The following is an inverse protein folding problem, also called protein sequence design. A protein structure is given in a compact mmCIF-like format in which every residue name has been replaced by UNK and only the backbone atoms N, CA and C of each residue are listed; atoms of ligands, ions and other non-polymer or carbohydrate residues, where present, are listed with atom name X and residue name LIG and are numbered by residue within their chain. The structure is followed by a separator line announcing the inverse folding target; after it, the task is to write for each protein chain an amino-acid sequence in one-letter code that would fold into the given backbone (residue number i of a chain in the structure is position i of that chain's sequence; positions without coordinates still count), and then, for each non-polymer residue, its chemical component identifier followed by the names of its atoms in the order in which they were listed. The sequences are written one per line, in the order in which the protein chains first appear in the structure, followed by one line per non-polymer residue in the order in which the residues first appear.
data_IF_961316034899
#
_entry.id   IF_961316034899
#
_cell.length_a   1.000
_cell.length_b   1.000
_cell.length_c   1.000
_cell.angle_alpha   90.00
_cell.angle_beta   90.00
_cell.angle_gamma   90.00
#
_symmetry.space_group_name_H-M   'P 1'
#
loop_
_entity.id
_entity.type
_entity.pdbx_description
1 polymer ?
#
# COMPACT_ATOMS: atom_id res chain seq x y z
N UNK A 1 27.65 -10.94 -34.41
CA UNK A 1 28.10 -11.71 -32.80
C UNK A 1 27.58 -10.23 -32.33
N UNK A 2 26.66 -9.75 -31.42
CA UNK A 2 26.41 -8.66 -30.49
C UNK A 2 27.54 -8.96 -29.48
N UNK A 3 28.23 -8.22 -29.36
CA UNK A 3 29.03 -7.80 -28.39
C UNK A 3 28.54 -7.79 -26.71
N UNK A 4 27.99 -9.35 -26.23
CA UNK A 4 28.21 -9.37 -25.06
C UNK A 4 28.41 -9.19 -23.94
N UNK A 5 28.53 -7.87 -23.76
CA UNK A 5 28.85 -7.64 -22.60
C UNK A 5 28.51 -8.46 -21.48
N UNK A 6 29.64 -8.64 -20.34
CA UNK A 6 29.18 -9.33 -18.95
C UNK A 6 28.28 -8.74 -18.05
N UNK A 7 28.01 -7.66 -17.93
CA UNK A 7 26.81 -6.83 -17.00
C UNK A 7 28.01 -6.66 -15.59
N UNK A 8 28.86 -7.09 -15.39
CA UNK A 8 29.54 -6.63 -14.64
C UNK A 8 30.38 -5.35 -14.34
N UNK A 9 29.97 -4.74 -13.87
CA UNK A 9 30.71 -3.27 -13.46
C UNK A 9 31.29 -3.52 -13.01
N UNK A 10 32.60 -3.61 -13.53
CA UNK A 10 34.42 -3.42 -13.02
C UNK A 10 34.95 -1.98 -12.18
N UNK A 11 34.06 -0.71 -12.55
CA UNK A 11 34.64 0.57 -12.27
C UNK A 11 34.38 0.74 -10.66
N UNK A 12 33.48 -0.25 -10.21
CA UNK A 12 33.65 -0.05 -8.62
C UNK A 12 34.32 -0.30 -7.99
N UNK A 13 35.45 -1.48 -8.41
CA UNK A 13 36.48 -2.18 -7.28
C UNK A 13 36.97 -1.28 -7.14
N UNK A 14 37.63 -1.84 -5.48
CA UNK A 14 38.93 -1.08 -4.74
C UNK A 14 39.36 -2.22 -4.53
N UNK A 15 40.43 -1.70 -5.43
CA UNK A 15 41.91 -2.78 -5.35
C UNK A 15 42.68 -3.09 -4.00
N UNK A 16 42.69 -2.02 -2.70
CA UNK A 16 43.05 -1.97 -1.58
C UNK A 16 42.64 -2.92 -1.25
N UNK A 17 41.13 -3.10 -1.18
CA UNK A 17 40.27 -4.50 0.24
C UNK A 17 41.00 -5.42 -0.56
N UNK A 18 41.30 -6.72 0.54
CA UNK A 18 41.32 -7.79 -0.48
C UNK A 18 40.30 -8.44 -0.44
N UNK A 19 39.72 -9.79 -1.27
CA UNK A 19 38.92 -10.18 -1.65
C UNK A 19 38.49 -11.31 -0.22
N UNK A 20 39.41 -11.66 0.16
CA UNK A 20 39.51 -12.78 1.52
C UNK A 20 39.13 -11.77 2.69
N UNK A 21 39.30 -10.89 2.66
CA UNK A 21 38.98 -9.82 4.24
C UNK A 21 37.34 -9.51 3.99
N UNK A 22 36.95 -8.67 2.79
CA UNK A 22 35.52 -8.43 2.53
C UNK A 22 35.40 -8.16 1.14
N UNK A 23 34.46 -9.05 0.56
CA UNK A 23 34.57 -9.57 -0.90
C UNK A 23 33.56 -8.23 -1.03
N UNK A 24 32.37 -7.77 -0.01
CA UNK A 24 31.32 -6.67 -0.66
C UNK A 24 31.80 -5.57 -0.67
N UNK A 25 32.99 -5.02 -0.05
CA UNK A 25 33.90 -3.77 -0.18
C UNK A 25 35.17 -3.66 -1.56
N UNK A 26 35.27 -5.10 -1.55
CA UNK A 26 36.17 -5.11 -2.44
C UNK A 26 35.61 -4.64 -4.22
N UNK A 27 34.70 -5.36 -4.15
CA UNK A 27 33.40 -5.24 -5.57
C UNK A 27 33.05 -3.52 -5.50
N UNK A 28 32.65 -3.40 -4.29
CA UNK A 28 31.87 -2.38 -4.69
C UNK A 28 32.75 -0.93 -3.31
N UNK A 29 33.68 -1.20 -3.38
CA UNK A 29 34.66 -0.11 -2.44
C UNK A 29 34.72 1.81 -2.79
N UNK A 30 35.00 1.49 -3.86
CA UNK A 30 34.69 2.84 -4.70
C UNK A 30 33.50 3.69 -5.00
N UNK A 31 32.37 2.93 -5.05
CA UNK A 31 31.07 3.18 -5.09
C UNK A 31 30.57 3.78 -3.78
N UNK A 32 30.97 3.04 -2.76
CA UNK A 32 30.61 3.16 -1.34
C UNK A 32 31.21 4.34 -1.36
N UNK A 33 32.57 4.63 -1.30
CA UNK A 33 33.39 6.27 -0.85
C UNK A 33 32.90 7.46 -1.74
N UNK A 34 32.17 6.83 -3.29
CA UNK A 34 32.33 7.90 -3.86
C UNK A 34 30.55 8.53 -3.90
N UNK A 35 29.96 7.72 -3.65
CA UNK A 35 28.60 7.75 -3.41
C UNK A 35 28.07 8.70 -2.82
N UNK A 36 27.05 9.76 -3.36
CA UNK A 36 25.72 10.34 -2.20
C UNK A 36 24.51 9.92 -2.61
N UNK A 37 23.97 9.70 -1.33
CA UNK A 37 22.31 9.51 -1.18
C UNK A 37 21.93 10.77 -1.52
N UNK A 38 21.16 10.70 -2.59
CA UNK A 38 20.59 11.96 -2.99
C UNK A 38 19.22 12.36 -1.76
N UNK A 39 18.94 13.79 -1.65
CA UNK A 39 18.39 14.31 -0.29
C UNK A 39 16.98 13.57 -0.56
N UNK A 40 16.19 13.56 -1.53
CA UNK A 40 14.98 13.03 -1.41
C UNK A 40 14.26 11.51 -1.32
N UNK A 41 15.39 10.58 -0.74
CA UNK A 41 15.65 9.50 -0.40
C UNK A 41 16.69 8.31 1.05
N UNK A 42 15.94 7.87 1.59
CA UNK A 42 17.15 7.43 2.60
C UNK A 42 18.17 6.32 2.20
N UNK A 43 17.90 6.06 0.87
CA UNK A 43 18.58 4.91 0.80
C UNK A 43 19.26 5.29 -0.97
N UNK A 44 19.94 4.47 -1.61
CA UNK A 44 20.61 4.09 -2.68
C UNK A 44 21.81 2.87 -3.12
N UNK A 45 21.75 2.47 -4.12
CA UNK A 45 22.30 1.28 -4.84
C UNK A 45 21.63 1.41 -6.52
N UNK A 46 22.03 -0.24 -7.27
CA UNK A 46 21.93 -0.62 -8.41
C UNK A 46 20.27 0.03 -8.69
N UNK A 47 19.54 -0.90 -7.96
CA UNK A 47 18.15 -0.55 -8.17
C UNK A 47 17.59 0.77 -8.26
N UNK A 48 18.26 1.68 -7.36
CA UNK A 48 17.67 3.02 -7.31
C UNK A 48 17.86 3.53 -8.80
N UNK A 49 19.15 3.38 -9.59
CA UNK A 49 19.65 3.59 -10.74
C UNK A 49 18.24 3.27 -11.74
N UNK A 50 18.11 1.81 -11.49
CA UNK A 50 17.28 1.67 -13.07
C UNK A 50 15.65 1.96 -12.71
N UNK A 51 15.34 2.60 -11.42
CA UNK A 51 14.44 2.82 -11.07
C UNK A 51 13.91 4.17 -11.51
N UNK A 52 15.29 5.31 -10.97
CA UNK A 52 15.11 6.47 -11.79
C UNK A 52 15.07 6.74 -13.64
N UNK A 53 15.92 5.87 -14.15
CA UNK A 53 15.72 5.88 -15.72
C UNK A 53 14.37 5.12 -15.72
N UNK A 54 13.86 4.24 -15.27
CA UNK A 54 12.57 4.24 -15.66
C UNK A 54 11.37 5.11 -15.53
N UNK A 55 11.92 6.06 -13.91
CA UNK A 55 10.86 7.12 -13.73
C UNK A 55 11.09 8.12 -14.93
N UNK A 56 12.01 8.30 -15.58
CA UNK A 56 12.33 9.66 -16.54
C UNK A 56 11.92 9.19 -17.84
N UNK A 57 11.86 7.55 -17.92
CA UNK A 57 11.11 6.92 -19.31
C UNK A 57 9.41 6.84 -19.07
N UNK A 58 8.37 6.72 -17.93
CA UNK A 58 7.46 7.00 -17.72
C UNK A 58 7.19 8.49 -18.11
N UNK A 59 7.76 9.19 -17.49
CA UNK A 59 7.32 10.61 -17.55
C UNK A 59 7.66 11.51 -18.84
N UNK A 60 8.26 10.77 -19.63
CA UNK A 60 8.42 10.96 -21.32
C UNK A 60 7.53 10.18 -21.69
N UNK A 61 6.76 9.48 -21.76
CA UNK A 61 5.51 8.21 -21.87
C UNK A 61 4.62 9.48 -21.50
N UNK A 62 4.01 10.01 -20.23
CA UNK A 62 3.05 10.39 -19.57
C UNK A 62 3.14 11.73 -20.69
N UNK A 63 4.00 12.14 -20.68
CA UNK A 63 4.56 13.78 -21.60
C UNK A 63 4.31 13.69 -22.98
N UNK A 64 4.26 12.63 -23.56
CA UNK A 64 3.97 12.28 -25.07
C UNK A 64 2.93 11.58 -25.14
N UNK A 65 1.77 11.50 -24.12
CA UNK A 65 1.15 10.57 -24.73
C UNK A 65 -0.06 11.16 -25.28
N UNK A 66 -0.66 10.49 -26.41
CA UNK A 66 -1.81 11.09 -27.49
C UNK A 66 -2.15 10.14 -28.04
N UNK A 67 -3.60 10.25 -29.02
CA UNK A 67 -3.77 9.57 -30.07
C UNK A 67 -4.75 8.34 -29.41
N UNK A 68 -5.43 8.27 -28.17
CA UNK A 68 -6.20 7.18 -27.74
C UNK A 68 -6.78 7.16 -26.15
N UNK A 69 -8.07 7.36 -26.32
CA UNK A 69 -8.82 7.75 -24.68
C UNK A 69 -7.77 7.23 -23.42
N UNK A 70 -7.17 6.08 -23.19
CA UNK A 70 -6.27 6.02 -22.63
C UNK A 70 -5.14 6.62 -22.06
N UNK A 71 -4.41 7.21 -23.31
CA UNK A 71 -3.33 8.19 -23.17
C UNK A 71 -4.28 9.65 -22.94
N UNK A 72 -5.20 10.15 -22.96
CA UNK A 72 -5.42 11.41 -22.79
C UNK A 72 -5.75 10.80 -21.00
N UNK A 73 -6.51 9.37 -20.23
CA UNK A 73 -6.77 9.68 -18.93
C UNK A 73 -5.23 9.84 -18.44
N UNK A 74 -4.07 9.19 -18.77
CA UNK A 74 -2.83 9.21 -18.44
C UNK A 74 -2.30 10.79 -18.43
N UNK A 75 -2.56 11.35 -19.34
CA UNK A 75 -2.12 13.23 -19.48
C UNK A 75 -2.75 14.28 -18.59
N UNK A 76 -4.37 13.77 -18.69
CA UNK A 76 -5.46 14.36 -17.39
C UNK A 76 -5.07 14.25 -16.32
N UNK A 77 -4.69 12.77 -15.79
CA UNK A 77 -4.61 12.52 -14.35
C UNK A 77 -3.42 13.11 -13.73
N UNK A 78 -2.32 13.04 -14.69
CA UNK A 78 -0.69 13.91 -14.70
C UNK A 78 -1.20 15.12 -14.20
N UNK A 79 -1.83 16.22 -15.29
CA UNK A 79 -2.00 17.10 -15.82
C UNK A 79 -3.25 17.65 -13.78
N UNK A 80 -4.11 16.79 -13.41
CA UNK A 80 -4.71 17.19 -12.80
C UNK A 80 -3.52 17.58 -11.16
N UNK A 81 -2.51 16.44 -10.65
CA UNK A 81 -1.50 16.55 -9.89
C UNK A 81 -0.46 18.18 -9.91
N UNK A 82 -0.57 18.70 -11.15
CA UNK A 82 0.26 19.11 -11.40
C UNK A 82 0.04 20.81 -11.72
N UNK A 83 -1.64 20.45 -11.40
CA UNK A 83 -2.11 22.23 -11.22
C UNK A 83 -1.96 22.57 -9.67
N UNK A 84 -0.69 23.03 -9.46
CA UNK A 84 -0.70 23.64 -7.90
C UNK A 84 -1.58 24.81 -7.89
N UNK A 85 -1.61 25.77 -8.65
CA UNK A 85 -2.84 26.66 -8.64
C UNK A 85 -4.01 26.98 -7.97
N UNK A 86 -4.73 25.50 -9.07
CA UNK A 86 -5.99 24.78 -8.61
C UNK A 86 -5.84 24.23 -7.06
N UNK A 87 -5.10 23.54 -6.55
CA UNK A 87 -4.69 22.95 -5.38
C UNK A 87 -4.62 23.72 -4.30
N UNK A 88 -4.08 24.66 -4.12
CA UNK A 88 -3.78 25.55 -2.82
C UNK A 88 -4.90 26.66 -3.37
N UNK A 89 -5.71 26.68 -4.36
CA UNK A 89 -7.10 27.64 -4.43
C UNK A 89 -8.09 26.80 -2.96
N UNK A 90 -8.12 25.77 -3.66
CA UNK A 90 -8.91 24.41 -2.64
C UNK A 90 -8.48 24.61 -1.55
N UNK A 91 -7.34 24.62 -1.29
CA UNK A 91 -6.67 24.45 0.35
C UNK A 91 -6.99 23.14 0.95
N UNK A 92 -8.01 22.73 2.31
CA UNK A 92 -8.67 21.31 2.92
C UNK A 92 -10.02 21.43 2.54
N UNK A 93 -10.57 22.06 1.57
CA UNK A 93 -11.57 22.22 0.89
C UNK A 93 -12.51 20.60 0.70
N UNK A 94 -11.20 19.88 -0.33
CA UNK A 94 -11.97 18.75 -0.68
C UNK A 94 -12.46 17.58 0.18
N UNK A 95 -11.98 17.72 1.33
CA UNK A 95 -12.06 16.63 2.54
C UNK A 95 -13.13 17.31 3.45
N UNK A 96 -13.45 18.73 3.31
CA UNK A 96 -14.85 19.28 4.27
C UNK A 96 -16.29 18.43 4.15
N UNK A 97 -15.97 18.06 3.20
CA UNK A 97 -17.48 16.85 2.94
C UNK A 97 -17.50 15.51 3.83
N UNK A 98 -16.23 15.20 4.10
CA UNK A 98 -16.16 13.74 4.78
C UNK A 98 -15.71 13.87 6.10
N UNK A 99 -15.27 15.45 6.96
CA UNK A 99 -15.33 15.65 8.00
C UNK A 99 -16.52 16.17 8.50
N UNK A 100 -16.95 17.02 7.76
CA UNK A 100 -18.82 16.87 8.42
C UNK A 100 -19.63 15.78 8.60
N UNK A 101 -19.33 14.83 7.52
CA UNK A 101 -19.94 13.68 7.87
C UNK A 101 -19.47 12.64 9.13
N UNK A 102 -17.89 12.64 9.29
CA UNK A 102 -17.65 12.59 10.80
C UNK A 102 -18.19 13.41 11.79
N UNK A 103 -18.45 14.55 11.72
CA UNK A 103 -18.93 15.25 12.85
C UNK A 103 -20.48 15.28 13.24
N UNK A 104 -20.95 14.53 11.97
CA UNK A 104 -22.39 14.33 12.16
C UNK A 104 -22.53 12.70 12.80
N UNK A 105 -21.74 12.21 13.44
CA UNK A 105 -21.32 10.66 13.59
C UNK A 105 -22.39 11.17 15.70
N UNK A 106 -23.35 10.25 15.60
CA UNK A 106 -24.03 10.02 16.56
C UNK A 106 -24.50 9.12 17.70
N UNK A 107 -24.40 7.47 16.90
CA UNK A 107 -24.53 6.59 16.86
C UNK A 107 -23.26 5.63 16.78
N UNK A 108 -23.55 4.61 17.57
CA UNK A 108 -22.55 3.22 16.96
C UNK A 108 -22.80 2.73 15.34
N UNK A 109 -23.91 2.45 15.23
CA UNK A 109 -24.31 2.39 13.63
C UNK A 109 -24.07 3.78 12.66
N UNK A 110 -23.65 4.75 13.04
CA UNK A 110 -23.37 5.72 12.00
C UNK A 110 -21.74 5.91 12.44
N UNK A 111 -21.78 5.41 13.18
CA UNK A 111 -19.53 5.31 13.01
C UNK A 111 -19.40 4.09 12.09
N UNK A 112 -19.95 2.81 12.12
CA UNK A 112 -19.97 1.53 11.49
C UNK A 112 -19.87 2.20 10.07
N UNK A 113 -21.30 2.70 9.54
CA UNK A 113 -21.43 3.01 8.62
C UNK A 113 -20.43 4.10 7.70
N UNK A 114 -19.99 5.23 8.54
CA UNK A 114 -19.29 6.39 8.11
C UNK A 114 -17.95 5.64 7.92
N UNK A 115 -17.77 4.69 9.00
CA UNK A 115 -16.24 4.25 8.54
C UNK A 115 -16.38 3.38 7.88
N UNK A 116 -16.64 2.65 7.45
CA UNK A 116 -16.82 1.96 5.33
C UNK A 116 -17.12 2.90 4.73
N UNK A 117 -18.00 3.77 4.73
CA UNK A 117 -17.54 4.74 3.70
C UNK A 117 -17.15 4.62 3.24
N UNK A 118 -16.04 5.93 3.89
CA UNK A 118 -14.52 6.17 4.43
C UNK A 118 -13.83 5.72 3.58
N UNK A 119 -13.95 4.06 4.29
CA UNK A 119 -12.74 3.07 3.54
C UNK A 119 -13.16 2.64 2.51
N UNK A 120 -14.50 2.79 1.78
CA UNK A 120 -14.70 2.38 -0.01
C UNK A 120 -14.47 3.69 -0.54
N UNK A 121 -13.39 4.83 -0.06
CA UNK A 121 -12.94 5.92 -0.55
C UNK A 121 -11.55 6.25 -0.60
N UNK A 122 -10.89 5.35 0.22
CA UNK A 122 -9.50 5.04 0.70
C UNK A 122 -8.71 5.82 2.09
N UNK A 123 -10.00 5.97 2.85
CA UNK A 123 -9.31 6.24 4.27
C UNK A 123 -9.02 4.92 5.05
N UNK A 124 -7.99 5.18 5.82
CA UNK A 124 -7.94 3.73 6.71
C UNK A 124 -8.88 3.38 7.35
N UNK A 125 -9.18 2.48 7.52
CA UNK A 125 -10.22 1.49 9.05
C UNK A 125 -9.38 1.19 10.13
N UNK A 126 -10.32 0.63 10.93
CA UNK A 126 -9.68 -0.52 11.77
C UNK A 126 -9.21 -1.83 11.03
N UNK A 127 -9.44 -1.97 10.17
CA UNK A 127 -9.68 -3.48 8.87
C UNK A 127 -8.54 -2.90 7.93
N UNK A 128 -7.37 -3.97 7.62
CA UNK A 128 -6.97 -3.99 6.26
C UNK A 128 -8.28 -5.08 5.59
N UNK A 129 -8.35 -4.61 3.95
CA UNK A 129 -8.90 -5.57 3.46
C UNK A 129 -8.28 -6.01 2.52
N UNK A 130 -8.35 -7.17 1.89
CA UNK A 130 -7.36 -7.36 0.64
C UNK A 130 -7.88 -8.71 -0.36
N UNK A 131 -8.15 -8.94 -1.38
CA UNK A 131 -8.61 -10.08 -1.65
C UNK A 131 -7.29 -10.46 -3.34
N UNK A 132 -7.12 -12.00 -2.24
CA UNK A 132 -6.28 -12.62 -3.03
C UNK A 132 -6.61 -13.81 -3.37
N UNK A 133 -6.25 -14.86 -3.87
CA UNK A 133 -5.84 -16.21 -4.21
C UNK A 133 -5.99 -16.75 -2.53
N UNK A 134 -6.96 -18.00 -2.51
CA UNK A 134 -7.06 -18.85 -1.30
C UNK A 134 -5.88 -19.31 -0.73
N UNK A 135 -5.22 -19.52 0.16
CA UNK A 135 -3.82 -20.27 -0.01
C UNK A 135 -3.84 -21.42 0.65
N UNK A 136 -4.98 -22.27 0.55
CA UNK A 136 -6.03 -23.46 0.70
C UNK A 136 -6.01 -24.54 -0.36
N UNK A 137 -6.94 -23.10 -1.03
CA UNK A 137 -7.03 -23.21 -2.71
C UNK A 137 -6.95 -22.41 -3.57
N UNK A 138 -5.64 -22.51 -4.16
CA UNK A 138 -5.27 -21.36 -5.21
C UNK A 138 -5.65 -20.83 -6.41
N UNK A 139 -7.07 -21.96 -6.77
CA UNK A 139 -7.96 -21.87 -8.05
C UNK A 139 -8.93 -20.66 -7.37
N UNK A 140 -9.69 -20.33 -6.50
CA UNK A 140 -10.23 -19.11 -5.86
C UNK A 140 -9.87 -17.90 -5.24
N UNK A 141 -10.72 -16.89 -5.44
CA UNK A 141 -10.06 -15.62 -5.03
C UNK A 141 -11.16 -15.35 -3.50
N UNK A 142 -10.35 -15.45 -2.76
CA UNK A 142 -11.10 -14.85 -0.97
C UNK A 142 -11.12 -13.48 -0.80
N UNK A 143 -11.56 -13.26 0.33
CA UNK A 143 -11.42 -12.02 0.95
C UNK A 143 -10.50 -12.49 2.38
N UNK A 144 -9.58 -11.37 2.48
CA UNK A 144 -8.42 -11.29 3.73
C UNK A 144 -8.93 -10.13 4.51
N UNK A 145 -9.07 -10.03 5.28
CA UNK A 145 -9.51 -9.02 6.62
C UNK A 145 -7.91 -9.58 7.62
N UNK A 146 -7.58 -8.25 8.04
CA UNK A 146 -6.67 -7.99 8.75
C UNK A 146 -6.62 -6.92 10.11
N UNK A 147 -5.44 -6.93 11.33
CA UNK A 147 -5.85 -5.72 12.24
C UNK A 147 -5.46 -4.45 11.27
N UNK A 148 -5.71 -3.45 11.43
CA UNK A 148 -5.78 -1.95 11.26
C UNK A 148 -5.88 -0.97 11.83
N UNK A 149 -5.99 0.17 11.55
CA UNK A 149 -6.09 1.24 12.77
C UNK A 149 -5.03 2.06 13.62
N UNK A 150 -3.65 2.06 12.89
CA UNK A 150 -2.72 2.69 13.17
C UNK A 150 -2.01 3.15 12.24
N UNK A 151 -1.60 4.67 12.83
CA UNK A 151 -1.26 5.55 12.06
C UNK A 151 0.43 5.76 11.95
N UNK A 152 0.98 5.09 12.85
CA UNK A 152 2.55 4.35 12.98
C UNK A 152 3.09 3.47 12.76
N UNK A 153 3.92 3.03 11.96
CA UNK A 153 3.95 1.66 11.46
C UNK A 153 3.88 0.26 11.80
N UNK A 154 3.99 0.02 13.33
CA UNK A 154 3.46 -1.25 13.99
C UNK A 154 3.20 -0.58 15.33
N UNK A 155 2.82 -1.63 15.93
CA UNK A 155 2.39 -1.73 17.62
C UNK A 155 3.55 -1.52 18.59
N UNK A 156 5.13 -1.63 17.75
CA UNK A 156 6.03 -1.37 18.56
C UNK A 156 6.27 0.12 18.79
N UNK A 157 6.45 0.88 17.94
CA UNK A 157 5.84 2.46 17.88
C UNK A 157 5.36 2.87 19.03
N UNK A 158 4.35 1.96 19.51
CA UNK A 158 3.46 3.16 20.80
C UNK A 158 3.68 2.36 22.41
N UNK A 159 4.81 1.64 22.44
CA UNK A 159 5.12 0.96 23.72
C UNK A 159 6.78 0.70 23.81
N UNK A 160 7.10 0.99 22.55
CA UNK A 160 9.10 0.53 22.84
C UNK A 160 9.58 1.88 23.77
N UNK A 161 10.53 2.05 24.62
CA UNK A 161 11.18 3.23 24.64
C UNK A 161 11.94 4.22 23.29
N UNK A 162 12.45 3.10 22.86
CA UNK A 162 13.33 3.60 21.63
C UNK A 162 12.72 4.58 20.77
N UNK A 163 11.15 4.59 20.34
CA UNK A 163 10.02 5.60 19.97
C UNK A 163 9.43 6.73 20.81
N UNK A 164 10.22 6.48 21.95
CA UNK A 164 9.66 7.55 22.59
C UNK A 164 9.48 9.37 21.97
N UNK A 165 10.67 9.27 21.23
CA UNK A 165 10.67 10.61 20.60
C UNK A 165 9.40 10.82 19.23
N UNK A 166 9.80 9.75 18.30
CA UNK A 166 8.63 9.42 17.45
C UNK A 166 6.71 10.00 17.94
N UNK A 167 7.21 9.12 18.55
CA UNK A 167 5.61 9.54 19.72
C UNK A 167 5.45 10.86 19.79
N UNK A 168 6.08 11.73 20.80
CA UNK A 168 6.15 13.07 20.75
C UNK A 168 6.00 13.87 19.82
N UNK A 169 6.38 13.52 18.82
CA UNK A 169 6.85 13.98 17.24
C UNK A 169 5.17 13.71 16.48
N UNK A 170 4.92 12.27 16.36
CA UNK A 170 3.57 11.87 16.30
C UNK A 170 1.92 13.20 16.86
N UNK A 171 2.12 12.85 18.25
CA UNK A 171 1.15 14.12 18.47
C UNK A 171 1.13 15.38 18.50
N UNK A 172 2.58 16.00 17.86
CA UNK A 172 2.55 17.38 17.57
C UNK A 172 1.85 17.83 16.18
N UNK A 173 2.60 16.61 15.29
CA UNK A 173 2.51 16.55 14.08
C UNK A 173 0.54 16.50 13.52
N UNK A 174 0.24 15.57 14.52
CA UNK A 174 -1.20 15.43 14.57
C UNK A 174 -2.05 17.29 15.05
N UNK A 175 -1.42 17.62 16.00
CA UNK A 175 -2.36 18.86 16.58
C UNK A 175 -1.82 19.67 15.50
N UNK A 176 -0.60 19.38 14.36
CA UNK A 176 -0.40 20.86 13.68
C UNK A 176 -1.18 20.94 12.65
N UNK A 177 -1.55 19.62 11.93
CA UNK A 177 -2.29 19.35 10.85
C UNK A 177 -3.42 19.58 11.16
N UNK A 178 -4.17 19.40 11.90
CA UNK A 178 -5.30 19.22 12.63
C UNK A 178 -5.57 21.12 12.55
N UNK A 179 -5.06 21.45 12.83
CA UNK A 179 -4.94 23.63 13.24
C UNK A 179 -4.86 23.57 11.77
N UNK A 180 -4.16 23.09 10.66
CA UNK A 180 -4.09 23.75 9.15
C UNK A 180 -5.46 23.81 8.11
N UNK A 181 -5.94 22.42 8.87
CA UNK A 181 -7.19 22.52 8.59
C UNK A 181 -8.76 23.29 9.15
N UNK A 182 -8.41 23.72 9.73
CA UNK A 182 -9.47 24.69 10.43
C UNK A 182 -10.04 23.82 12.05
N UNK A 183 -9.50 22.78 12.29
CA UNK A 183 -10.47 22.36 13.57
C UNK A 183 -9.79 22.82 14.69
N UNK A 184 -10.85 23.23 15.74
CA UNK A 184 -10.76 23.43 16.78
C UNK A 184 -10.12 22.65 17.51
N UNK A 185 -9.58 22.56 19.38
CA UNK A 185 -9.22 21.81 20.02
C UNK A 185 -7.79 20.45 19.50
N UNK A 186 -7.30 20.96 18.10
CA UNK A 186 -6.08 19.71 17.55
C UNK A 186 -5.29 19.05 18.45
N UNK A 187 -4.57 19.88 19.60
CA UNK A 187 -4.23 19.57 20.57
C UNK A 187 -4.79 18.13 21.63
N UNK A 188 -6.13 18.35 21.84
CA UNK A 188 -7.02 17.74 22.65
C UNK A 188 -7.53 16.24 21.71
N UNK A 189 -7.77 16.33 20.37
CA UNK A 189 -8.05 15.68 19.31
C UNK A 189 -7.31 14.88 19.07
N UNK A 190 -5.60 15.36 19.07
CA UNK A 190 -4.14 14.71 18.80
C UNK A 190 -3.96 13.53 20.12
N UNK A 191 -4.79 13.74 21.42
CA UNK A 191 -4.50 13.40 22.41
C UNK A 191 -5.28 12.24 22.25
N UNK A 192 -6.31 12.57 21.83
CA UNK A 192 -7.61 10.86 22.40
C UNK A 192 -7.11 9.92 20.87
N UNK A 193 -6.67 10.52 19.35
CA UNK A 193 -6.53 9.20 18.64
C UNK A 193 -4.90 8.78 19.05
N UNK A 194 -4.30 9.45 19.40
CA UNK A 194 -2.84 8.49 20.33
C UNK A 194 -3.20 7.76 21.86
N UNK A 195 -3.99 8.36 22.00
CA UNK A 195 -4.28 7.29 23.41
C UNK A 195 -5.13 6.61 22.92
N UNK A 196 -6.39 6.33 21.92
CA UNK A 196 -6.69 5.12 21.21
C UNK A 196 -6.24 4.16 20.23
N UNK A 197 -5.30 4.88 19.23
CA UNK A 197 -4.57 4.06 18.71
C UNK A 197 -3.13 2.96 19.56
N UNK A 198 -3.10 3.58 20.59
CA UNK A 198 -2.54 3.17 21.67
C UNK A 198 -3.29 1.88 22.28
N UNK A 199 -4.58 1.83 22.64
CA UNK A 199 -5.19 0.91 23.11
C UNK A 199 -5.34 0.12 21.89
N UNK A 200 -5.30 0.59 20.26
CA UNK A 200 -5.69 -0.39 19.37
C UNK A 200 -4.50 -1.19 18.88
N UNK A 201 -2.95 -0.66 19.29
CA UNK A 201 -1.56 -1.54 19.02
C UNK A 201 -1.64 -2.24 20.30
N UNK A 202 -2.16 -2.20 20.97
CA UNK A 202 -1.98 -3.35 22.50
C UNK A 202 -2.86 -4.52 22.03
N UNK A 203 -3.63 -4.32 21.35
CA UNK A 203 -4.71 -5.70 20.46
C UNK A 203 -3.81 -6.27 19.17
N UNK A 204 -2.87 -5.50 18.66
CA UNK A 204 -2.13 -6.10 17.46
C UNK A 204 -0.99 -6.87 17.67
N UNK A 205 -1.33 -8.09 16.88
CA UNK A 205 0.12 -8.89 16.89
C UNK A 205 1.50 -8.28 16.03
N UNK A 206 2.30 -8.73 16.75
CA UNK A 206 3.68 -7.91 16.24
C UNK A 206 4.02 -8.90 15.24
N UNK A 207 5.06 -8.17 13.91
CA UNK A 207 5.41 -8.74 12.76
C UNK A 207 6.32 -10.14 12.95
N UNK A 208 6.59 -10.61 13.25
CA UNK A 208 6.75 -11.96 13.51
C UNK A 208 5.76 -13.40 13.44
N UNK A 209 5.13 -12.55 14.11
CA UNK A 209 3.76 -13.69 14.47
C UNK A 209 3.13 -13.66 13.33
N UNK A 210 2.71 -12.31 12.65
CA UNK A 210 2.58 -12.23 11.46
C UNK A 210 2.82 -12.47 10.08
N UNK A 211 3.90 -13.20 10.02
CA UNK A 211 4.40 -13.90 8.90
C UNK A 211 4.67 -14.91 8.74
N UNK A 212 3.74 -15.74 10.61
CA UNK A 212 3.42 -17.13 10.04
C UNK A 212 2.30 -17.50 9.38
N UNK A 213 2.37 -18.16 8.40
CA UNK A 213 0.90 -18.12 7.49
C UNK A 213 0.28 -19.32 8.07
N UNK A 214 0.59 -20.41 9.31
CA UNK A 214 -0.17 -21.11 9.63
C UNK A 214 -0.96 -20.35 10.89
N UNK A 215 -0.83 -19.03 11.65
CA UNK A 215 -1.18 -18.93 12.46
C UNK A 215 -2.34 -17.23 11.85
N UNK A 216 -2.05 -17.14 10.35
CA UNK A 216 -2.49 -15.86 9.97
C UNK A 216 -3.71 -16.30 9.00
N UNK A 217 -3.88 -17.68 8.83
CA UNK A 217 -4.93 -18.47 7.86
C UNK A 217 -6.28 -19.19 8.27
N UNK A 218 -6.92 -18.15 8.99
CA UNK A 218 -8.26 -18.43 9.79
C UNK A 218 -9.11 -18.28 9.16
N UNK A 219 -9.75 -19.33 7.99
CA UNK A 219 -11.00 -19.20 6.88
C UNK A 219 -12.45 -19.52 8.49
N UNK A 220 -12.76 -18.25 7.66
CA UNK A 220 -14.35 -17.84 8.70
C UNK A 220 -15.33 -18.03 8.27
N UNK A 221 -16.75 -18.62 8.23
CA UNK A 221 -18.01 -18.00 7.96
C UNK A 221 -18.21 -16.48 8.15
N UNK A 222 -19.35 -16.00 7.37
CA UNK A 222 -19.65 -14.53 7.69
C UNK A 222 -20.76 -14.45 9.51
N UNK A 223 -20.79 -15.51 9.87
CA UNK A 223 -21.58 -16.21 11.12
C UNK A 223 -20.77 -15.90 12.08
N UNK A 224 -19.24 -16.60 12.40
CA UNK A 224 -18.21 -16.90 12.45
C UNK A 224 -17.62 -15.39 12.87
N UNK A 225 -17.59 -14.66 11.72
CA UNK A 225 -16.87 -13.58 11.93
C UNK A 225 -17.87 -12.63 12.73
N UNK A 226 -19.45 -12.01 12.33
CA UNK A 226 -20.09 -11.52 13.22
C UNK A 226 -20.61 -12.13 14.57
N UNK A 227 -19.95 -13.18 15.10
CA UNK A 227 -19.72 -13.45 16.51
C UNK A 227 -18.16 -13.39 16.98
N UNK A 228 -17.27 -12.88 16.00
CA UNK A 228 -15.84 -13.00 16.39
C UNK A 228 -16.09 -11.49 17.35
N UNK A 229 -16.89 -10.52 16.66
CA UNK A 229 -16.27 -9.26 16.54
C UNK A 229 -17.93 -8.49 16.03
N UNK A 230 -19.14 -8.75 17.19
CA UNK A 230 -20.52 -8.30 17.29
C UNK A 230 -20.33 -6.77 17.12
N UNK A 231 -19.63 -5.95 17.82
CA UNK A 231 -19.87 -4.76 17.67
C UNK A 231 -18.89 -3.96 16.34
N UNK A 232 -18.86 -4.31 15.92
CA UNK A 232 -18.23 -4.01 14.11
C UNK A 232 -19.48 -4.16 13.21
N UNK A 233 -20.91 -4.51 13.62
CA UNK A 233 -21.84 -4.58 12.84
C UNK A 233 -21.81 -5.12 11.30
N UNK A 234 -21.18 -6.13 11.26
CA UNK A 234 -20.34 -6.49 9.73
C UNK A 234 -22.35 -6.69 8.84
N UNK A 235 -22.79 -6.81 8.67
CA UNK A 235 -24.06 -6.37 7.89
C UNK A 235 -24.14 -5.29 7.34
N UNK A 236 -24.10 -3.83 8.42
CA UNK A 236 -24.01 -2.66 8.30
C UNK A 236 -22.64 -2.41 7.54
N UNK A 237 -21.71 -2.80 8.27
CA UNK A 237 -20.04 -2.26 7.29
C UNK A 237 -20.02 -2.85 6.32
N UNK A 238 -20.55 -4.05 5.58
CA UNK A 238 -21.01 -4.46 4.36
C UNK A 238 -22.07 -3.34 3.00
N UNK A 239 -23.35 -3.12 3.86
CA UNK A 239 -23.87 -2.42 2.93
C UNK A 239 -23.25 -0.96 2.72
N UNK A 240 -22.75 -0.13 4.08
CA UNK A 240 -22.37 0.85 3.99
C UNK A 240 -21.32 1.16 3.04
N UNK A 241 -20.28 0.55 2.86
CA UNK A 241 -19.29 -0.03 2.21
C UNK A 241 -19.96 -0.26 0.59
N UNK A 242 -20.74 -0.74 0.22
CA UNK A 242 -21.43 -1.14 -1.05
C UNK A 242 -20.39 -2.59 -1.47
N UNK A 243 -19.73 -2.89 -0.43
CA UNK A 243 -19.99 -4.57 -0.93
C UNK A 243 -20.32 -5.53 -1.23
N UNK A 244 -20.25 -6.42 -1.95
CA UNK A 244 -20.87 -7.70 -2.54
C UNK A 244 -21.09 -9.14 -1.58
N UNK A 245 -22.63 -9.10 -1.07
CA UNK A 245 -21.82 -10.37 -0.49
C UNK A 245 -21.53 -11.40 -0.21
N UNK A 246 -21.69 -11.75 -1.34
CA UNK A 246 -20.75 -12.50 -1.58
C UNK A 246 -19.38 -13.14 -1.11
N UNK A 247 -18.58 -12.10 -0.76
CA UNK A 247 -17.37 -11.52 -0.89
C UNK A 247 -17.45 -12.08 0.60
N UNK A 248 -18.40 -11.88 1.85
CA UNK A 248 -18.23 -12.27 2.77
C UNK A 248 -18.84 -13.46 3.22
N UNK A 249 -19.42 -14.58 2.86
CA UNK A 249 -19.52 -15.87 2.54
C UNK A 249 -18.54 -16.54 3.93
N UNK A 250 -17.59 -16.48 2.86
CA UNK A 250 -16.28 -17.30 3.64
C UNK A 250 -15.12 -15.80 3.15
N UNK A 251 -14.25 -15.85 4.80
CA UNK A 251 -13.35 -15.05 4.96
C UNK A 251 -12.17 -15.48 5.85
N UNK A 252 -11.02 -14.52 5.21
CA UNK A 252 -9.84 -15.29 5.91
C UNK A 252 -9.16 -14.40 6.65
N UNK A 253 -9.72 -14.10 7.86
CA UNK A 253 -9.29 -13.70 9.36
C UNK A 253 -7.69 -13.84 9.52
N UNK A 254 -6.78 -12.62 9.40
CA UNK A 254 -5.85 -12.87 9.57
C UNK A 254 -5.61 -13.18 11.14
N UNK A 255 -5.77 -12.35 12.16
CA UNK A 255 -5.43 -12.21 13.43
C UNK A 255 -6.64 -12.38 14.49
N UNK A 256 -7.29 -13.59 14.88
CA UNK A 256 -8.62 -13.56 15.37
C UNK A 256 -8.48 -12.89 17.13
N UNK A 257 -7.73 -12.89 17.36
CA UNK A 257 -7.59 -12.18 18.77
C UNK A 257 -8.14 -10.20 18.64
N UNK A 258 -6.90 -10.15 17.69
CA UNK A 258 -7.19 -8.57 17.38
C UNK A 258 -8.96 -8.29 17.03
N UNK A 259 -9.73 -9.06 16.17
CA UNK A 259 -11.22 -8.78 16.26
C UNK A 259 -11.81 -9.19 17.41
N UNK A 260 -11.56 -10.00 18.40
CA UNK A 260 -12.06 -10.40 19.94
C UNK A 260 -11.68 -9.33 21.24
N UNK A 261 -10.87 -8.74 20.76
CA UNK A 261 -9.97 -7.43 21.52
C UNK A 261 -10.90 -6.02 21.19
N UNK A 262 -10.55 -6.01 20.00
CA UNK A 262 -11.44 -4.52 18.86
C UNK A 262 -12.86 -4.02 19.73
N UNK A 263 -13.70 -5.54 19.50
CA UNK A 263 -15.35 -5.12 19.23
C UNK A 263 -15.39 -4.52 20.49
N UNK A 264 -15.23 -4.99 22.39
CA UNK A 264 -15.39 -3.97 23.44
C UNK A 264 -15.00 -2.97 23.13
N UNK A 265 -14.03 -2.38 22.53
CA UNK A 265 -13.02 -1.13 22.35
C UNK A 265 -13.97 0.01 21.60
N UNK A 266 -14.76 -0.84 20.41
CA UNK A 266 -15.28 -0.28 19.78
C UNK A 266 -16.81 -0.28 20.56
N UNK A 267 -17.49 -1.38 20.96
CA UNK A 267 -18.72 -1.26 21.44
C UNK A 267 -18.79 0.30 22.40
N UNK A 268 -17.14 0.46 23.02
CA UNK A 268 -17.54 1.54 24.40
C UNK A 268 -18.01 2.91 23.83
N UNK A 269 -18.12 2.80 22.65
CA UNK A 269 -18.53 3.99 21.82
C UNK A 269 -19.90 4.48 22.28
N UNK A 270 -20.31 3.63 22.37
CA UNK A 270 -21.90 3.95 22.45
C UNK A 270 -22.48 4.16 24.22
N UNK A 271 -21.44 3.70 24.87
CA UNK A 271 -21.93 3.95 26.66
C UNK A 271 -20.69 5.17 27.10
N UNK A 272 -19.87 5.26 26.37
CA UNK A 272 -18.45 5.92 26.59
C UNK A 272 -18.36 7.32 26.32
N UNK A 273 -18.74 8.64 26.59
CA UNK A 273 -18.72 9.64 26.10
C UNK A 273 -17.08 10.35 25.46
N UNK A 274 -16.35 9.76 26.10
CA UNK A 274 -14.74 9.98 25.94
C UNK A 274 -14.21 9.02 25.06
N UNK A 275 -14.81 7.91 24.90
CA UNK A 275 -14.48 6.72 23.76
C UNK A 275 -15.48 7.19 21.83
N UNK A 276 -16.42 7.74 22.64
CA UNK A 276 -17.24 8.14 21.33
C UNK A 276 -16.50 9.57 20.53
N UNK A 277 -15.84 10.13 21.32
CA UNK A 277 -15.02 11.81 20.94
C UNK A 277 -13.87 11.02 20.18
N UNK A 278 -13.09 10.20 20.95
CA UNK A 278 -11.83 9.79 20.75
C UNK A 278 -11.96 8.69 19.15
N UNK A 279 -12.86 8.49 18.75
CA UNK A 279 -13.38 7.19 17.77
C UNK A 279 -13.62 8.75 16.87
N UNK A 280 -14.30 9.50 16.89
CA UNK A 280 -14.76 10.88 15.89
C UNK A 280 -13.59 11.17 15.21
N UNK A 281 -12.75 11.49 16.57
CA UNK A 281 -10.93 12.21 16.67
C UNK A 281 -10.50 11.20 15.15
N UNK A 282 -10.03 10.02 15.58
CA UNK A 282 -9.46 9.42 14.82
C UNK A 282 -9.97 9.08 13.67
N UNK A 283 -11.33 9.07 13.46
CA UNK A 283 -11.95 9.03 12.12
C UNK A 283 -11.45 10.21 10.99
N UNK A 284 -11.36 11.69 11.79
CA UNK A 284 -10.86 12.71 11.34
C UNK A 284 -9.69 12.73 10.97
N UNK A 285 -8.75 12.10 11.69
CA UNK A 285 -7.35 12.08 11.47
C UNK A 285 -7.05 11.03 10.05
N UNK A 286 -8.00 9.73 9.83
CA UNK A 286 -7.60 9.19 8.92
C UNK A 286 -8.46 9.75 8.00
N UNK A 287 -9.23 10.54 7.56
CA UNK A 287 -9.34 11.56 6.77
C UNK A 287 -8.41 12.69 6.07
N UNK A 288 -7.67 13.37 7.01
CA UNK A 288 -6.84 14.12 6.83
C UNK A 288 -5.61 13.18 6.36
N UNK A 289 -4.82 12.59 7.09
CA UNK A 289 -3.87 11.89 6.84
C UNK A 289 -3.93 10.93 5.32
N UNK A 290 -4.96 10.45 5.25
CA UNK A 290 -5.04 9.58 4.14
C UNK A 290 -4.91 10.45 2.78
N UNK A 291 -5.31 12.04 2.55
CA UNK A 291 -5.75 12.91 2.35
C UNK A 291 -4.34 13.72 1.88
N UNK A 292 -3.61 13.83 2.98
CA UNK A 292 -2.97 14.75 2.94
C UNK A 292 -1.68 15.51 2.18
N UNK A 293 -1.08 14.28 1.16
CA UNK A 293 -0.35 13.87 -0.14
C UNK A 293 -0.86 14.54 -1.49
N UNK A 294 -2.26 14.99 -1.17
CA UNK A 294 -2.76 15.61 -2.45
C UNK A 294 -3.96 17.08 -2.24
N UNK A 295 -3.49 17.75 -1.30
CA UNK A 295 -3.48 18.80 -0.53
C UNK A 295 -2.79 19.87 -0.92
N UNK A 296 -3.07 21.63 -0.52
CA UNK A 296 -2.21 22.26 -0.43
C UNK A 296 -0.67 22.18 -0.13
N UNK A 297 0.09 22.70 -0.48
CA UNK A 297 1.78 22.78 0.11
C UNK A 297 2.11 22.52 1.49
N UNK A 298 1.11 23.58 2.22
CA UNK A 298 1.34 23.39 3.77
C UNK A 298 0.94 22.42 4.31
N UNK A 299 -0.12 21.67 3.97
CA UNK A 299 -0.51 20.15 4.18
C UNK A 299 1.02 19.29 3.99
N UNK A 300 1.16 18.93 2.69
CA UNK A 300 1.92 18.47 2.56
C UNK A 300 3.41 18.19 2.77
N UNK A 301 3.60 19.53 3.37
CA UNK A 301 4.83 19.95 4.15
C UNK A 301 5.00 19.46 5.12
N UNK A 302 4.38 19.50 6.33
CA UNK A 302 4.12 19.60 7.72
C UNK A 302 3.43 17.57 7.40
N UNK A 303 2.94 17.45 6.52
CA UNK A 303 2.92 15.83 6.62
C UNK A 303 4.25 15.09 6.07
N UNK A 304 4.80 15.71 4.97
CA UNK A 304 6.37 15.23 4.63
C UNK A 304 7.09 15.13 5.84
N UNK A 305 7.06 16.46 6.73
CA UNK A 305 8.17 17.21 7.93
C UNK A 305 8.11 15.72 8.86
N UNK A 306 6.91 14.83 9.13
CA UNK A 306 7.12 13.89 9.90
C UNK A 306 6.83 12.78 9.56
N UNK A 307 6.50 12.01 8.22
CA UNK A 307 6.26 10.78 7.93
C UNK A 307 7.81 10.43 6.87
N UNK A 308 8.00 11.74 6.07
CA UNK A 308 9.01 11.45 5.12
C UNK A 308 10.63 12.05 6.33
N UNK A 309 10.66 13.23 6.99
CA UNK A 309 12.06 13.00 7.69
C UNK A 309 12.02 12.49 9.46
N UNK A 310 10.74 12.65 10.16
CA UNK A 310 11.16 12.26 11.28
C UNK A 310 10.77 10.94 11.31
N UNK A 311 10.07 10.39 11.17
CA UNK A 311 9.86 8.94 11.26
C UNK A 311 11.12 7.80 9.42
N UNK A 312 11.13 8.41 8.86
CA UNK A 312 11.72 7.53 7.56
C UNK A 312 13.06 8.68 7.31
N UNK A 313 13.58 9.04 7.97
CA UNK A 313 15.04 9.92 7.63
C UNK A 313 15.02 10.48 6.19
N UNK A 314 14.18 10.94 5.21
CA UNK A 314 14.11 11.58 4.03
C UNK A 314 14.62 13.00 4.17
N UNK A 315 15.58 13.54 4.02
CA UNK A 315 15.84 15.45 4.29
C UNK A 315 14.78 16.17 3.49
N UNK A 316 14.21 15.43 1.97
CA UNK A 316 13.71 16.49 1.40
C UNK A 316 12.11 15.66 0.47
N UNK A 317 11.59 16.42 0.12
CA UNK A 317 10.44 16.10 -0.38
C UNK A 317 10.63 15.64 -2.16
N UNK A 318 10.06 14.71 -2.67
CA UNK A 318 10.74 14.23 -3.59
C UNK A 318 9.77 15.64 -4.42
N UNK A 319 10.71 15.96 -5.92
CA UNK A 319 9.99 16.93 -6.91
C UNK A 319 8.43 16.61 -7.03
N UNK A 320 8.03 17.08 -7.56
CA UNK A 320 6.12 16.87 -7.47
C UNK A 320 6.03 16.04 -8.90
N UNK A 321 7.06 16.75 -9.99
CA UNK A 321 6.88 15.64 -11.31
C UNK A 321 7.34 14.28 -10.91
N UNK A 322 7.89 13.97 -9.95
CA UNK A 322 8.33 12.18 -9.92
C UNK A 322 7.16 12.18 -8.93
N UNK A 323 6.22 12.61 -8.07
CA UNK A 323 5.33 12.28 -7.34
C UNK A 323 3.69 12.10 -8.27
N UNK A 324 3.99 13.04 -9.16
CA UNK A 324 2.90 12.98 -10.71
C UNK A 324 2.92 11.35 -11.24
N UNK A 325 4.60 11.12 -11.55
CA UNK A 325 4.69 10.10 -12.24
C UNK A 325 4.20 8.62 -10.90
N UNK A 326 4.46 8.94 -10.28
CA UNK A 326 4.10 7.91 -8.98
C UNK A 326 2.23 7.57 -9.19
N UNK A 327 1.63 8.87 -9.29
CA UNK A 327 0.01 9.22 -8.70
C UNK A 327 -0.43 8.56 -10.30
N UNK A 328 -0.03 8.50 -11.22
CA UNK A 328 -0.37 7.93 -12.86
C UNK A 328 -0.31 6.59 -12.77
N UNK A 329 1.12 6.11 -12.52
CA UNK A 329 1.61 4.36 -12.26
C UNK A 329 0.65 3.76 -11.69
N UNK A 330 -0.03 4.31 -10.29
CA UNK A 330 -0.82 3.68 -9.51
C UNK A 330 -2.06 4.10 -9.59
N UNK A 331 -2.53 4.65 -10.16
CA UNK A 331 -3.97 4.38 -10.83
C UNK A 331 -4.03 4.21 -12.70
N UNK A 332 -3.09 4.32 -13.44
CA UNK A 332 -2.84 3.72 -15.15
C UNK A 332 -2.20 2.65 -15.24
N UNK A 333 -1.07 2.25 -13.86
CA UNK A 333 -0.39 1.28 -14.07
C UNK A 333 0.16 0.36 -15.50
N UNK A 334 -1.19 0.02 -16.03
CA UNK A 334 -0.84 -1.00 -17.43
C UNK A 334 -1.33 0.23 -18.62
N UNK A 335 -2.49 0.94 -18.28
CA UNK A 335 -2.32 1.98 -19.12
C UNK A 335 -1.08 2.56 -19.96
N UNK A 336 -0.30 2.82 -19.05
CA UNK A 336 0.86 3.07 -19.19
C UNK A 336 2.32 1.59 -19.48
N UNK A 337 1.90 0.69 -18.89
CA UNK A 337 2.88 -0.30 -18.80
C UNK A 337 2.89 -0.64 -20.42
N UNK A 338 1.12 -0.65 -20.81
CA UNK A 338 1.38 -0.93 -22.38
C UNK A 338 2.32 -0.18 -23.30
N UNK A 339 2.43 1.14 -23.52
CA UNK A 339 3.03 1.59 -24.20
C UNK A 339 5.18 1.41 -23.48
N UNK A 340 5.23 1.62 -22.38
CA UNK A 340 6.53 1.25 -22.07
C UNK A 340 6.97 -0.10 -22.65
N UNK A 341 6.10 -0.95 -22.60
CA UNK A 341 6.22 -2.58 -23.68
C UNK A 341 7.10 -2.01 -24.53
N UNK A 342 6.17 -1.60 -25.39
CA UNK A 342 6.06 -1.20 -26.54
C UNK A 342 7.60 -0.19 -27.39
N UNK A 343 7.72 0.40 -25.85
CA UNK A 343 9.16 1.62 -25.97
C UNK A 343 10.00 0.84 -25.96
N UNK A 344 10.18 0.30 -24.49
CA UNK A 344 11.47 -0.20 -23.70
C UNK A 344 11.32 -1.67 -23.48
N UNK A 345 10.91 -2.50 -23.76
CA UNK A 345 10.69 -3.85 -23.26
C UNK A 345 10.74 -5.03 -24.57
N UNK A 346 11.34 -5.27 -25.34
CA UNK A 346 10.99 -5.77 -26.51
C UNK A 346 10.73 -7.11 -26.19
N UNK A 347 10.10 -8.27 -27.60
CA UNK A 347 9.42 -9.37 -26.95
C UNK A 347 10.72 -10.48 -26.81
N UNK A 348 11.98 -9.86 -27.92
CA UNK A 348 13.40 -10.85 -27.20
C UNK A 348 13.85 -10.63 -25.81
N UNK A 349 13.23 -9.90 -25.15
CA UNK A 349 13.96 -9.74 -23.34
C UNK A 349 12.85 -10.46 -23.13
N UNK A 350 11.73 -10.41 -23.04
CA UNK A 350 10.67 -11.38 -22.72
C UNK A 350 10.79 -12.86 -22.51
N UNK A 351 11.33 -13.29 -24.03
CA UNK A 351 11.33 -14.56 -24.46
C UNK A 351 12.62 -14.84 -23.49
N UNK A 352 13.81 -13.99 -23.56
CA UNK A 352 15.05 -14.87 -23.08
C UNK A 352 14.83 -15.01 -21.27
N UNK A 353 13.91 -14.01 -21.03
CA UNK A 353 13.75 -14.32 -19.45
C UNK A 353 13.14 -15.21 -19.11
N UNK A 354 11.82 -15.63 -20.00
CA UNK A 354 11.25 -16.76 -20.02
C UNK A 354 11.92 -18.40 -20.05
N UNK A 355 13.05 -17.87 -21.08
CA UNK A 355 13.90 -19.50 -21.10
C UNK A 355 14.79 -19.62 -19.52
N UNK A 356 15.22 -17.91 -19.35
CA UNK A 356 15.53 -18.69 -17.74
C UNK A 356 14.86 -18.69 -16.61
N UNK A 357 13.58 -18.31 -16.85
CA UNK A 357 12.88 -19.00 -15.62
C UNK A 357 12.58 -20.73 -16.02
N UNK A 358 12.75 -20.82 -17.00
CA UNK A 358 12.22 -22.26 -17.32
C UNK A 358 13.60 -23.41 -16.43
N UNK A 359 14.73 -22.72 -17.33
CA UNK A 359 16.15 -23.13 -16.66
C UNK A 359 16.32 -23.27 -15.30
N UNK A 360 15.60 -22.25 -14.24
CA UNK A 360 15.55 -22.36 -12.91
C UNK A 360 14.78 -23.37 -12.47
N UNK A 361 13.73 -23.60 -13.17
CA UNK A 361 12.58 -24.47 -12.93
C UNK A 361 13.08 -26.10 -12.85
N UNK A 362 13.86 -26.02 -13.78
CA UNK A 362 14.45 -27.36 -14.14
C UNK A 362 15.75 -27.77 -13.06
N UNK A 363 16.80 -26.75 -12.93
CA UNK A 363 17.44 -26.59 -12.20
C UNK A 363 17.08 -26.75 -10.25
N UNK A 364 16.16 -26.36 -9.87
CA UNK A 364 14.85 -26.67 -9.19
C UNK A 364 14.49 -28.37 -9.18
N UNK A 365 14.16 -29.13 -10.13
CA UNK A 365 13.58 -30.28 -10.61
C UNK A 365 14.77 -31.28 -10.04
N UNK A 366 15.84 -30.78 -11.03
CA UNK A 366 17.30 -31.78 -10.55
C UNK A 366 17.50 -31.90 -8.82
N UNK A 367 17.87 -30.20 -8.74
CA UNK A 367 17.72 -30.26 -6.98
C UNK A 367 16.97 -31.36 -6.03
N UNK A 368 15.73 -30.87 -6.18
CA UNK A 368 14.73 -31.88 -5.12
C UNK A 368 15.01 -33.21 -5.56
N UNK A 369 15.30 -33.83 -6.77
CA UNK A 369 14.93 -35.31 -7.06
C UNK A 369 16.77 -35.53 -6.30
N UNK A 370 18.14 -34.74 -6.11
CA UNK A 370 18.85 -34.78 -5.36
C UNK A 370 19.21 -34.97 -3.85
N UNK A 371 18.45 -34.33 -3.55
CA UNK A 371 18.09 -33.81 -1.90
C UNK A 371 18.38 -35.34 -0.99
N UNK A 372 19.31 -35.84 -0.21
CA UNK A 372 19.71 -36.75 0.31
C UNK A 372 18.22 -37.00 1.85
N UNK A 373 18.28 -35.88 2.44
CA UNK A 373 17.30 -35.57 3.35
C UNK A 373 16.13 -35.59 3.32
N UNK A 374 15.69 -35.89 2.64
CA UNK A 374 13.72 -35.86 2.20
C UNK A 374 13.39 -36.79 1.47
N UNK A 375 12.34 -37.19 2.11
CA UNK A 375 11.75 -38.51 1.72
C UNK A 375 11.25 -37.94 0.52
N UNK A 376 10.96 -39.91 0.06
CA UNK A 376 10.60 -39.80 -1.37
C UNK A 376 9.34 -39.57 -1.56
N UNK A 377 8.39 -39.32 -1.06
CA UNK A 377 7.05 -38.66 -0.62
C UNK A 377 7.12 -37.43 -0.11
N UNK A 378 7.93 -36.60 0.30
CA UNK A 378 8.01 -35.29 -0.11
C UNK A 378 8.31 -34.85 -1.15
N UNK A 379 9.22 -35.52 -1.78
CA UNK A 379 9.79 -35.23 -3.14
C UNK A 379 9.16 -34.78 -4.08
N UNK A 380 8.05 -36.10 -4.08
CA UNK A 380 6.75 -36.31 -4.78
C UNK A 380 5.71 -35.05 -5.28
N UNK A 381 5.45 -34.69 -3.68
CA UNK A 381 5.21 -33.52 -3.20
C UNK A 381 5.46 -32.10 -3.39
N UNK A 382 6.57 -31.99 -3.64
CA UNK A 382 7.99 -30.68 -4.03
C UNK A 382 7.72 -30.89 -5.75
N UNK A 383 8.01 -32.01 -6.28
CA UNK A 383 7.48 -31.89 -7.67
C UNK A 383 6.23 -31.67 -8.10
N UNK A 384 5.23 -31.81 -7.18
CA UNK A 384 4.29 -31.72 -8.09
C UNK A 384 3.60 -29.92 -7.55
N UNK A 385 4.42 -29.43 -6.89
CA UNK A 385 4.14 -28.51 -6.25
C UNK A 385 5.22 -27.39 -7.38
N UNK A 386 5.51 -27.89 -7.59
CA UNK A 386 6.61 -27.33 -8.97
C UNK A 386 6.05 -27.08 -10.21
N UNK A 387 5.42 -28.38 -10.70
CA UNK A 387 4.73 -28.30 -11.45
C UNK A 387 3.41 -27.18 -11.72
N UNK A 388 2.83 -26.97 -10.58
CA UNK A 388 2.22 -25.71 -10.48
C UNK A 388 2.12 -24.36 -10.65
N UNK A 389 3.89 -24.71 -10.47
CA UNK A 389 4.32 -23.01 -10.51
C UNK A 389 3.84 -22.00 -11.79
N UNK A 390 3.22 -21.28 -11.67
CA UNK A 390 3.11 -20.39 -13.53
C UNK A 390 3.99 -19.60 -13.24
N UNK A 391 4.92 -18.79 -13.97
CA UNK A 391 5.69 -17.75 -14.02
C UNK A 391 5.10 -16.77 -14.99
N UNK A 392 5.27 -15.30 -14.03
CA UNK A 392 4.35 -13.71 -14.67
C UNK A 392 5.37 -13.57 -14.92
N UNK A 393 6.03 -13.04 -16.10
CA UNK A 393 7.40 -12.31 -16.66
C UNK A 393 6.88 -11.36 -17.43
N UNK A 394 7.43 -10.41 -17.38
CA UNK A 394 6.96 -9.12 -18.12
C UNK A 394 5.75 -8.25 -17.82
N UNK A 395 4.65 -8.50 -18.71
CA UNK A 395 3.41 -7.78 -18.83
C UNK A 395 2.21 -9.18 -19.43
N UNK A 396 1.37 -8.66 -18.91
CA UNK A 396 -0.08 -9.86 -18.78
C UNK A 396 -0.41 -9.65 -20.30
N UNK A 397 -0.84 -11.24 -20.99
CA UNK A 397 -1.27 -11.51 -22.43
C UNK A 397 -2.61 -10.44 -22.17
N UNK A 398 -3.07 -9.85 -21.17
CA UNK A 398 -4.24 -9.30 -21.18
C UNK A 398 -4.41 -8.33 -20.62
N UNK A 399 -4.24 -7.40 -21.20
CA UNK A 399 -3.93 -5.86 -20.89
C UNK A 399 -5.36 -5.46 -19.95
N UNK A 400 -5.71 -4.60 -18.89
CA UNK A 400 -6.60 -3.98 -18.11
C UNK A 400 -6.99 -2.66 -18.89
N UNK A 401 -8.31 -3.33 -19.21
CA UNK A 401 -9.54 -2.27 -19.37
C UNK A 401 -9.95 -1.22 -18.50
N UNK A 402 -9.26 0.02 -18.81
CA UNK A 402 -9.94 0.92 -18.31
C UNK A 402 -10.50 2.39 -19.00
N UNK A 403 -12.29 1.30 -19.70
CA UNK A 403 -12.81 2.67 -20.58
C UNK A 403 -13.36 2.97 -19.53
N UNK A 404 -14.19 2.19 -18.62
CA UNK A 404 -15.25 2.61 -17.50
C UNK A 404 -14.71 4.04 -16.56
N UNK A 405 -13.57 3.85 -16.74
CA UNK A 405 -12.41 4.67 -15.42
C UNK A 405 -12.82 6.17 -16.26
N UNK A 406 -13.12 6.80 -15.57
CA UNK A 406 -13.13 8.73 -15.96
C UNK A 406 -12.40 9.40 -15.33
N UNK A 407 -11.12 10.08 -16.05
CA UNK A 407 -10.42 11.08 -15.51
C UNK A 407 -10.49 12.66 -16.67
N UNK A 408 -10.35 13.66 -15.30
CA UNK A 408 -10.18 15.10 -16.24
C UNK A 408 -9.22 15.56 -15.28
N UNK A 409 -8.75 16.32 -16.36
CA UNK A 409 -7.23 17.70 -16.52
C UNK A 409 -7.69 18.75 -14.47
N UNK A 410 -8.84 18.66 -14.39
CA UNK A 410 -9.12 19.94 -13.49
C UNK A 410 -9.60 19.34 -11.98
N UNK A 411 -10.04 17.90 -11.85
CA UNK A 411 -10.71 17.95 -10.64
C UNK A 411 -9.89 16.21 -10.23
N UNK A 412 -8.55 16.62 -9.29
CA UNK A 412 -7.50 15.68 -8.83
C UNK A 412 -8.48 14.80 -7.80
N UNK A 413 -9.11 15.87 -6.80
CA UNK A 413 -9.69 14.41 -5.85
C UNK A 413 -11.09 13.62 -6.20
N UNK A 414 -11.62 14.41 -6.83
CA UNK A 414 -12.63 13.44 -8.23
C UNK A 414 -12.05 11.82 -9.16
N UNK A 415 -10.97 12.38 -9.64
CA UNK A 415 -10.21 11.38 -9.64
C UNK A 415 -9.70 10.25 -9.21
N UNK A 416 -9.19 10.61 -7.52
CA UNK A 416 -9.04 9.62 -6.96
C UNK A 416 -10.04 8.78 -6.11
N UNK A 417 -11.26 9.53 -6.20
CA UNK A 417 -12.10 8.92 -5.54
C UNK A 417 -12.59 7.93 -6.90
N UNK A 418 -12.70 8.39 -8.31
CA UNK A 418 -13.08 7.22 -8.98
C UNK A 418 -11.98 6.26 -9.41
N UNK A 419 -10.76 6.79 -9.06
CA UNK A 419 -9.38 5.27 -9.53
C UNK A 419 -9.79 4.19 -7.95
N UNK A 420 -10.18 4.89 -6.45
CA UNK A 420 -10.14 4.19 -5.66
C UNK A 420 -11.45 3.07 -5.67
N UNK A 421 -12.76 3.56 -6.15
CA UNK A 421 -13.63 3.04 -6.49
C UNK A 421 -13.34 1.99 -7.86
N UNK A 422 -12.75 2.27 -8.95
CA UNK A 422 -12.29 1.54 -10.04
C UNK A 422 -12.01 0.38 -9.89
N UNK A 423 -10.51 0.66 -8.82
CA UNK A 423 -9.37 -0.30 -8.20
C UNK A 423 -10.38 -1.29 -7.22
N UNK A 424 -11.55 -0.81 -6.23
CA UNK A 424 -11.98 -1.61 -5.21
C UNK A 424 -12.79 -2.72 -6.27
N UNK A 425 -13.87 -2.16 -6.95
CA UNK A 425 -14.48 -2.98 -8.15
C UNK A 425 -13.77 -4.03 -8.50
N UNK A 426 -12.92 -3.56 -8.93
CA UNK A 426 -11.82 -4.53 -10.21
C UNK A 426 -11.32 -5.97 -9.24
N UNK A 427 -11.12 -5.54 -7.75
CA UNK A 427 -10.81 -6.29 -6.67
C UNK A 427 -11.89 -7.39 -6.45
N UNK A 428 -13.08 -6.38 -5.79
CA UNK A 428 -14.42 -7.02 -5.54
C UNK A 428 -14.84 -8.29 -6.75
N UNK A 429 -14.51 -8.03 -7.89
CA UNK A 429 -15.53 -8.86 -9.19
C UNK A 429 -14.79 -10.31 -9.64
N UNK A 430 -13.46 -10.43 -8.81
CA UNK A 430 -12.77 -11.38 -8.68
C UNK A 430 -12.98 -12.66 -7.46
N UNK A 431 -13.86 -12.25 -6.66
CA UNK A 431 -14.33 -13.26 -5.59
C UNK A 431 -15.37 -14.15 -6.10
N UNK A 432 -15.36 -15.39 -5.99
CA UNK A 432 -16.32 -16.23 -6.54
C UNK A 432 -15.85 -16.67 -8.49
N UNK A 433 -14.49 -16.20 -8.65
CA UNK A 433 -13.84 -16.62 -9.98
C UNK A 433 -12.60 -17.32 -9.68
N UNK A 434 -12.08 -17.66 -11.07
CA UNK A 434 -10.90 -18.34 -11.03
C UNK A 434 -9.68 -17.52 -10.94
N UNK A 435 -8.62 -17.81 -10.48
CA UNK A 435 -7.63 -16.76 -10.43
C UNK A 435 -6.77 -17.23 -11.85
#
# INVERSE_FOLDING_TARGET
MSDLKSGIDTSSIDPNVRLQDDLFRHFNGKWLNESVIPEDRSSDGAFMVLRNEAEGQVRAIIESASGSPEAQKITDMFASFMNEAQIEKLGSGPITADLAKVDAIDSLDDFISTMSWLEARGASGITETAIYPDMMDSSANILYIHQGGLSLPDESYYKEEQYENIRVAFVAHMEKMFSLIGIADGATKAREVFELETKVAALHWDQVRNRDASLTYNKKTRAELEKLSPALNWPLWISAGEVPAVAFENVVIGQPSFFEGISPLVAAFASDPAMKSAWKSWLSWHVITGSAAYLNSEIVTENFAFYGTTLSGTPQLRDRWKRGVSLVEGSLGEAIGKIYVERHFPPAAKARMEILVANLTEAYRRSINGLEWMSQETKTKAIAKLEKFRPKIGYPDKWRDYSALEITADDLFGNLARVTKFERDFALAKIGKPV
#
